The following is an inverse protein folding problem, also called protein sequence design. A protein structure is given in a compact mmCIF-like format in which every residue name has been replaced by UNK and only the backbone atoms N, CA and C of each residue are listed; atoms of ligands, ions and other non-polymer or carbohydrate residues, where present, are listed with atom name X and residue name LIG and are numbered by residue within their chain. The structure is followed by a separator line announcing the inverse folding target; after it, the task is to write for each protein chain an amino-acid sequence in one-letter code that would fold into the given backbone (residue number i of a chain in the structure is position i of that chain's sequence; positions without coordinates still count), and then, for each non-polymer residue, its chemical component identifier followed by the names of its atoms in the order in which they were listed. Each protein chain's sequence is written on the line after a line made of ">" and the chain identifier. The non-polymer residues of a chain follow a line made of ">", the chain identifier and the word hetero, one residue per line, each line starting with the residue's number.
data_IF_081131390965
#
_entry.id   IF_081131390965
#
_cell.length_a   1.000
_cell.length_b   1.000
_cell.length_c   1.000
_cell.angle_alpha   90.00
_cell.angle_beta   90.00
_cell.angle_gamma   90.00
#
_symmetry.space_group_name_H-M   'P 1'
#
loop_
_entity.id
_entity.type
_entity.pdbx_description
1 polymer ?
#
# COMPACT_ATOMS: atom_id res chain seq x y z
N UNK A 1 12.30 -7.27 -19.01
CA UNK A 1 10.97 -7.70 -19.08
C UNK A 1 10.33 -5.95 -18.75
N UNK A 2 9.61 -5.12 -19.53
CA UNK A 2 9.44 -4.14 -19.84
C UNK A 2 7.95 -3.85 -19.24
N UNK A 3 7.63 -3.09 -18.16
CA UNK A 3 6.16 -2.86 -17.63
C UNK A 3 5.46 -2.32 -19.07
N UNK A 4 4.90 -3.15 -20.14
CA UNK A 4 4.34 -2.63 -21.23
C UNK A 4 3.05 -2.73 -20.84
N UNK A 5 2.15 -1.69 -20.81
CA UNK A 5 1.03 -1.47 -20.92
C UNK A 5 -0.25 -2.41 -20.35
N UNK A 6 -0.16 -3.46 -19.57
CA UNK A 6 -0.92 -4.25 -18.57
C UNK A 6 -2.10 -3.57 -17.80
N UNK A 7 -2.36 -2.25 -18.28
CA UNK A 7 -3.00 -1.31 -17.41
C UNK A 7 -4.22 -1.89 -17.79
N UNK A 8 -4.76 -2.23 -19.15
CA UNK A 8 -5.99 -2.96 -19.61
C UNK A 8 -6.92 -4.14 -19.10
N UNK A 9 -5.75 -5.40 -18.94
CA UNK A 9 -6.28 -6.79 -18.67
C UNK A 9 -6.26 -6.46 -17.22
N UNK A 10 -5.54 -6.14 -16.37
CA UNK A 10 -5.68 -5.61 -15.17
C UNK A 10 -7.10 -4.88 -14.29
N UNK A 11 -6.80 -3.80 -15.22
CA UNK A 11 -7.73 -2.60 -14.61
C UNK A 11 -9.78 -3.43 -15.34
N UNK A 12 -9.50 -3.60 -15.81
CA UNK A 12 -10.80 -4.53 -15.99
C UNK A 12 -11.44 -5.46 -15.32
N UNK A 13 -10.28 -6.41 -15.16
CA UNK A 13 -10.58 -7.73 -13.93
C UNK A 13 -10.44 -7.16 -12.69
N UNK A 14 -10.04 -5.74 -12.47
CA UNK A 14 -10.29 -5.23 -10.95
C UNK A 14 -11.51 -4.16 -11.08
N UNK A 15 -11.97 -3.57 -11.60
CA UNK A 15 -12.91 -2.24 -12.07
C UNK A 15 -14.07 -2.71 -13.16
N UNK A 16 -14.24 -3.36 -13.92
CA UNK A 16 -15.11 -3.70 -15.08
C UNK A 16 -14.63 -3.14 -16.29
N UNK A 17 -13.63 -2.05 -16.32
CA UNK A 17 -13.88 -1.21 -17.16
C UNK A 17 -11.71 -0.81 -17.76
N UNK A 18 -12.03 -0.97 -18.80
CA UNK A 18 -11.13 -0.78 -19.79
C UNK A 18 -10.28 0.41 -19.57
N UNK A 19 -10.54 1.75 -19.07
CA UNK A 19 -10.24 2.55 -18.86
C UNK A 19 -10.12 3.14 -17.25
N UNK A 20 -9.52 3.69 -16.40
CA UNK A 20 -9.59 4.27 -15.42
C UNK A 20 -8.65 5.00 -14.77
N UNK A 21 -9.28 6.47 -14.36
CA UNK A 21 -8.54 7.58 -14.21
C UNK A 21 -8.14 7.78 -12.99
N UNK A 22 -6.98 8.33 -12.65
CA UNK A 22 -7.05 9.03 -11.56
C UNK A 22 -8.14 10.10 -11.10
N UNK A 23 -8.38 10.34 -9.93
CA UNK A 23 -9.26 11.97 -9.83
C UNK A 23 -8.46 12.86 -9.22
N UNK A 24 -8.15 13.17 -10.28
CA UNK A 24 -7.10 14.64 -10.22
C UNK A 24 -7.97 15.93 -10.16
N UNK A 25 -9.04 15.78 -10.00
CA UNK A 25 -9.72 16.81 -9.34
C UNK A 25 -9.45 17.32 -7.73
N UNK A 26 -9.65 16.63 -6.59
CA UNK A 26 -9.26 16.40 -5.53
C UNK A 26 -7.75 15.91 -5.20
N UNK A 27 -7.29 15.22 -6.18
CA UNK A 27 -5.86 15.03 -5.62
C UNK A 27 -4.89 16.42 -5.47
N UNK A 28 -4.35 15.71 -4.34
CA UNK A 28 -3.54 17.41 -3.66
C UNK A 28 -1.38 16.38 -3.75
N UNK A 29 -1.36 15.60 -3.77
CA UNK A 29 -0.14 14.64 -4.09
C UNK A 29 -0.63 13.56 -4.68
N UNK A 30 -0.12 13.28 -6.05
CA UNK A 30 0.21 11.82 -7.24
C UNK A 30 1.78 11.19 -7.33
N UNK A 31 1.61 10.51 -6.98
CA UNK A 31 2.64 9.15 -7.18
C UNK A 31 2.40 8.52 -8.31
N UNK A 32 3.14 8.74 -9.45
CA UNK A 32 2.87 7.54 -10.74
C UNK A 32 4.30 6.77 -10.31
N UNK A 33 3.99 5.65 -10.73
CA UNK A 33 4.89 4.03 -10.90
C UNK A 33 4.48 3.75 -12.25
N UNK A 34 5.83 3.50 -13.16
CA UNK A 34 6.13 3.12 -14.03
C UNK A 34 4.90 2.97 -15.29
N UNK A 35 4.40 4.18 -15.34
CA UNK A 35 3.08 5.03 -15.72
C UNK A 35 3.48 6.34 -16.23
N UNK A 36 2.37 6.77 -17.59
CA UNK A 36 2.42 7.95 -17.92
C UNK A 36 0.73 8.51 -17.97
N UNK A 37 0.27 8.39 -17.22
CA UNK A 37 -0.98 8.68 -16.89
C UNK A 37 -1.37 10.40 -16.84
N UNK A 38 -2.35 10.67 -17.65
CA UNK A 38 -2.34 12.20 -18.31
C UNK A 38 -1.37 12.89 -18.83
N UNK A 39 -0.36 12.11 -19.70
CA UNK A 39 0.49 12.59 -20.76
C UNK A 39 0.24 12.20 -22.68
N UNK A 40 0.92 10.34 -22.20
CA UNK A 40 0.72 10.23 -23.62
C UNK A 40 0.69 8.92 -23.39
N UNK A 41 0.03 7.99 -22.52
CA UNK A 41 -0.62 7.19 -22.55
C UNK A 41 -2.15 6.72 -21.52
N UNK A 42 -2.82 6.04 -22.15
CA UNK A 42 -4.70 5.69 -22.04
C UNK A 42 -5.45 6.01 -22.94
N UNK A 43 -6.86 5.74 -22.82
CA UNK A 43 -8.23 6.28 -23.36
C UNK A 43 -8.41 7.69 -22.91
N UNK A 44 -8.80 8.78 -23.98
CA UNK A 44 -8.50 9.97 -23.06
C UNK A 44 -7.82 10.76 -22.75
N UNK A 45 -6.34 10.62 -23.41
CA UNK A 45 -4.98 11.34 -23.16
C UNK A 45 -5.12 12.80 -22.92
N UNK A 46 -5.85 13.44 -23.98
CA UNK A 46 -6.16 14.72 -23.68
C UNK A 46 -7.28 15.19 -23.21
N UNK A 47 -8.32 14.85 -23.03
CA UNK A 47 -9.03 15.23 -21.70
C UNK A 47 -8.47 15.00 -20.44
N UNK A 48 -7.32 14.11 -19.58
CA UNK A 48 -6.41 13.70 -18.88
C UNK A 48 -5.17 14.85 -18.90
N UNK A 49 -4.79 15.36 -19.59
CA UNK A 49 -3.95 15.65 -20.03
C UNK A 49 -4.59 17.22 -19.54
N UNK A 50 -5.32 17.37 -19.91
CA UNK A 50 -5.81 19.21 -19.34
C UNK A 50 -6.13 19.30 -17.69
N UNK A 51 -6.60 17.95 -17.23
CA UNK A 51 -6.86 17.70 -15.68
C UNK A 51 -5.68 17.98 -14.89
N UNK A 52 -4.49 17.04 -15.68
CA UNK A 52 -3.30 17.18 -15.19
C UNK A 52 -2.61 18.35 -15.11
N UNK A 53 -2.69 19.40 -16.23
CA UNK A 53 -2.45 20.40 -16.16
C UNK A 53 -3.08 21.48 -14.77
N UNK A 54 -4.42 21.48 -14.82
CA UNK A 54 -5.39 22.03 -14.23
C UNK A 54 -4.99 21.81 -12.63
N UNK A 55 -4.65 20.51 -12.31
CA UNK A 55 -4.97 19.96 -10.98
C UNK A 55 -3.07 20.03 -10.23
N UNK A 56 -1.71 20.30 -11.46
CA UNK A 56 -0.65 20.52 -10.72
C UNK A 56 -1.10 22.43 -11.03
N UNK A 57 -1.51 23.25 -11.45
CA UNK A 57 -1.63 24.41 -11.37
C UNK A 57 -2.19 24.50 -10.14
N UNK A 58 -3.40 24.19 -9.73
CA UNK A 58 -3.85 24.26 -8.34
C UNK A 58 -2.90 23.68 -7.04
N UNK A 59 -1.64 23.27 -7.57
CA UNK A 59 -1.01 22.93 -6.18
C UNK A 59 -0.61 21.44 -6.08
N UNK A 60 -1.20 20.67 -6.47
CA UNK A 60 -0.98 19.53 -6.96
C UNK A 60 0.15 18.65 -7.22
N UNK A 61 1.51 17.96 -5.99
CA UNK A 61 2.48 17.69 -6.19
C UNK A 61 2.34 16.33 -7.16
N UNK A 62 3.46 16.16 -8.16
CA UNK A 62 3.28 15.54 -8.90
C UNK A 62 4.83 14.37 -9.07
N UNK A 63 4.74 13.22 -8.50
CA UNK A 63 5.96 12.43 -8.41
C UNK A 63 6.04 11.58 -9.03
N UNK A 64 7.03 10.99 -10.15
CA UNK A 64 7.10 10.20 -10.58
C UNK A 64 8.51 9.03 -10.52
N UNK A 65 7.75 7.80 -10.57
CA UNK A 65 9.23 6.64 -9.93
C UNK A 65 9.10 6.13 -11.37
N UNK A 66 10.21 6.33 -11.94
CA UNK A 66 10.60 5.82 -13.31
C UNK A 66 12.05 5.32 -13.70
N UNK A 67 12.47 4.24 -14.18
CA UNK A 67 13.66 3.87 -14.69
C UNK A 67 14.72 4.87 -15.72
N UNK A 68 13.51 5.71 -16.51
CA UNK A 68 14.11 7.02 -17.42
C UNK A 68 13.31 7.68 -17.06
N UNK A 69 13.69 9.16 -17.43
CA UNK A 69 12.80 10.34 -17.56
C UNK A 69 11.79 10.30 -18.73
N UNK A 70 10.57 9.30 -18.67
CA UNK A 70 9.40 10.14 -19.46
C UNK A 70 8.87 11.45 -19.56
N UNK A 71 8.29 11.57 -20.45
CA UNK A 71 7.11 12.36 -20.71
C UNK A 71 6.32 12.67 -19.56
N UNK A 72 5.97 12.64 -18.63
CA UNK A 72 5.59 12.78 -17.54
C UNK A 72 6.60 12.79 -16.33
N UNK A 73 7.66 12.18 -16.41
CA UNK A 73 8.99 12.65 -15.29
C UNK A 73 9.57 14.13 -15.84
N UNK A 74 9.41 14.31 -16.96
CA UNK A 74 10.13 15.65 -17.55
C UNK A 74 8.89 16.91 -16.78
N UNK A 75 7.82 16.51 -16.59
CA UNK A 75 6.73 17.49 -16.14
C UNK A 75 6.50 17.41 -14.54
N UNK A 76 7.18 16.51 -13.69
CA UNK A 76 6.95 16.17 -12.38
C UNK A 76 7.60 16.87 -12.06
N UNK A 77 7.36 17.35 -10.35
CA UNK A 77 8.05 18.08 -9.25
C UNK A 77 9.35 17.26 -9.03
N UNK A 78 9.28 15.89 -9.05
CA UNK A 78 9.93 14.97 -8.44
C UNK A 78 10.43 13.99 -9.43
N UNK A 79 11.39 13.41 -10.06
CA UNK A 79 11.55 12.16 -10.70
C UNK A 79 12.61 11.69 -9.79
N UNK A 80 12.10 10.16 -9.63
CA UNK A 80 13.00 9.13 -9.01
C UNK A 80 13.72 8.42 -9.78
N UNK A 81 14.62 8.02 -10.25
CA UNK A 81 15.35 6.92 -11.03
C UNK A 81 15.67 5.50 -10.83
N UNK A 82 14.53 4.83 -10.42
CA UNK A 82 14.67 3.68 -9.86
C UNK A 82 15.32 3.02 -10.64
N UNK A 83 15.58 1.55 -10.19
CA UNK A 83 16.64 0.47 -11.03
C UNK A 83 15.51 -0.42 -11.93
N UNK A 84 15.62 -0.92 -12.90
CA UNK A 84 14.33 -1.40 -13.62
C UNK A 84 13.78 -2.59 -13.01
N UNK A 85 12.38 -3.11 -12.65
CA UNK A 85 12.02 -4.50 -11.78
C UNK A 85 12.06 -4.26 -10.18
N UNK A 86 12.85 -3.05 -10.00
CA UNK A 86 12.54 -2.75 -7.97
C UNK A 86 11.66 -1.72 -7.47
N UNK A 87 10.54 -1.75 -8.67
CA UNK A 87 8.95 -0.71 -7.74
C UNK A 87 8.47 -1.22 -6.51
N UNK A 88 8.21 -2.92 -6.40
CA UNK A 88 8.00 -3.14 -5.23
C UNK A 88 8.62 -2.98 -3.73
N UNK A 89 10.14 -3.20 -4.05
CA UNK A 89 11.50 -2.88 -3.29
C UNK A 89 11.41 -1.32 -3.16
N UNK A 90 10.96 -0.30 -3.85
CA UNK A 90 10.54 0.66 -3.31
C UNK A 90 9.31 0.75 -2.33
N UNK A 91 7.70 0.84 -3.11
CA UNK A 91 7.20 0.21 -2.46
C UNK A 91 7.10 -0.04 -1.21
N UNK A 92 7.87 -1.14 -0.78
CA UNK A 92 7.82 -1.73 0.57
C UNK A 92 8.65 -1.04 1.25
N UNK A 93 10.12 -0.13 0.69
CA UNK A 93 10.39 0.92 1.62
C UNK A 93 10.46 2.01 2.37
N UNK A 94 9.01 2.64 1.28
CA UNK A 94 8.06 3.64 1.60
C UNK A 94 7.16 2.92 3.18
N UNK A 95 7.16 2.19 2.42
CA UNK A 95 5.61 1.44 4.03
C UNK A 95 6.46 1.30 5.20
N UNK A 96 7.85 1.02 5.07
CA UNK A 96 8.33 0.77 6.20
C UNK A 96 9.11 2.02 6.66
N UNK A 97 9.37 2.98 6.27
CA UNK A 97 9.09 4.00 6.68
C UNK A 97 8.23 4.79 7.23
N UNK A 98 6.92 4.61 6.57
CA UNK A 98 5.82 5.07 6.92
C UNK A 98 5.51 4.61 8.22
N UNK A 99 5.17 3.07 8.59
CA UNK A 99 4.78 2.26 9.60
C UNK A 99 5.87 2.10 10.63
N UNK A 100 6.92 1.93 10.57
CA UNK A 100 8.03 1.42 11.41
C UNK A 100 8.76 2.51 12.12
N UNK A 101 9.32 3.57 10.89
CA UNK A 101 10.54 4.35 11.32
C UNK A 101 9.06 5.60 11.73
N UNK A 102 8.57 6.06 11.22
CA UNK A 102 7.49 7.32 11.34
C UNK A 102 6.17 7.04 12.22
N UNK A 103 5.27 5.23 12.23
CA UNK A 103 3.95 5.31 13.02
C UNK A 103 3.04 6.12 11.72
N UNK A 104 3.41 6.77 10.86
CA UNK A 104 2.04 7.28 10.19
C UNK A 104 1.79 6.65 9.14
N UNK A 105 0.37 5.91 9.74
CA UNK A 105 -0.64 5.06 9.21
C UNK A 105 -2.34 5.59 9.92
N UNK A 106 -3.10 5.09 8.84
CA UNK A 106 -4.76 5.39 9.86
C UNK A 106 -4.71 3.94 10.04
N UNK A 107 -4.48 4.05 11.27
CA UNK A 107 -5.33 2.87 12.54
C UNK A 107 -6.62 2.57 12.37
N UNK A 108 -7.68 3.28 12.66
CA UNK A 108 -9.18 2.76 11.88
C UNK A 108 -9.11 2.49 10.98
N UNK A 109 -8.73 3.19 9.64
CA UNK A 109 -8.94 2.56 8.17
C UNK A 109 -8.48 0.93 8.16
N UNK A 110 -7.22 0.91 8.92
CA UNK A 110 -6.59 -0.26 8.69
C UNK A 110 -7.18 -1.00 9.53
N UNK A 111 -7.93 -1.09 10.64
CA UNK A 111 -8.82 -2.14 11.55
C UNK A 111 -9.48 -2.34 10.71
N UNK A 112 -10.46 -1.39 10.44
CA UNK A 112 -11.71 -1.49 9.91
C UNK A 112 -12.08 -2.41 8.42
N UNK A 113 -10.82 -1.63 7.24
CA UNK A 113 -11.67 -2.28 5.51
C UNK A 113 -9.91 -2.96 5.34
N UNK A 114 -9.36 -3.36 6.46
CA UNK A 114 -8.29 -4.30 5.91
C UNK A 114 -8.32 -5.78 6.97
N UNK A 115 -7.64 -6.77 6.71
CA UNK A 115 -7.33 -8.22 7.42
C UNK A 115 -6.08 -7.33 8.04
N UNK A 116 -5.81 -6.51 8.41
CA UNK A 116 -4.84 -6.36 9.59
C UNK A 116 -4.96 -6.89 11.38
N UNK A 117 -5.75 -6.71 11.19
CA UNK A 117 -6.47 -7.16 12.88
C UNK A 117 -7.19 -8.93 12.44
N UNK A 118 -6.39 -9.60 11.86
CA UNK A 118 -7.18 -11.47 11.32
C UNK A 118 -5.96 -12.25 12.68
N UNK A 119 -6.07 -12.64 13.16
CA UNK A 119 -5.13 -13.76 13.96
C UNK A 119 -4.32 -14.55 13.17
N UNK A 120 -3.04 -14.50 12.88
CA UNK A 120 -2.40 -15.60 12.08
C UNK A 120 -1.55 -16.42 13.38
N UNK A 121 -1.83 -17.79 12.66
CA UNK A 121 -1.07 -18.84 13.28
C UNK A 121 0.46 -18.80 13.12
N UNK A 122 1.17 -20.00 14.32
CA UNK A 122 2.30 -20.12 13.84
C UNK A 122 3.01 -20.69 12.45
N UNK A 123 2.17 -21.23 11.57
CA UNK A 123 1.93 -21.85 10.33
C UNK A 123 1.44 -20.94 9.44
N UNK A 124 1.31 -19.90 9.44
CA UNK A 124 1.17 -18.72 8.42
C UNK A 124 -0.14 -18.62 7.82
N UNK A 125 -1.10 -18.95 8.57
CA UNK A 125 -2.73 -19.61 8.16
C UNK A 125 -3.47 -18.56 9.34
N UNK A 126 -4.24 -17.67 8.59
CA UNK A 126 -5.35 -17.25 9.22
C UNK A 126 -6.19 -18.16 10.50
N UNK A 127 -6.20 -17.93 12.08
CA UNK A 127 -7.27 -18.35 12.52
C UNK A 127 -8.55 -18.15 12.60
N UNK A 128 -9.16 -19.52 12.58
CA UNK A 128 -10.52 -19.14 11.94
C UNK A 128 -11.73 -19.55 13.11
N UNK A 129 -13.31 -19.37 12.85
CA UNK A 129 -13.53 -20.24 14.19
C UNK A 129 -13.89 -21.47 13.54
N UNK A 130 -13.92 -22.56 13.97
CA UNK A 130 -14.14 -23.86 13.21
C UNK A 130 -15.83 -24.04 12.94
N UNK A 131 -16.45 -23.17 13.54
CA UNK A 131 -18.09 -23.61 13.46
C UNK A 131 -18.63 -22.98 12.28
N UNK A 132 -18.00 -22.01 11.45
CA UNK A 132 -18.55 -21.19 10.41
C UNK A 132 -17.61 -20.44 9.17
N UNK A 133 -16.18 -21.01 10.26
CA UNK A 133 -14.92 -20.27 8.99
C UNK A 133 -14.61 -19.29 9.45
N UNK A 134 -15.43 -17.79 10.12
CA UNK A 134 -14.75 -16.94 10.34
C UNK A 134 -13.61 -16.49 11.04
N UNK A 135 -12.62 -15.14 10.05
CA UNK A 135 -11.77 -15.11 10.31
C UNK A 135 -12.12 -14.50 12.53
N UNK A 136 -10.91 -14.91 13.29
CA UNK A 136 -11.12 -14.53 14.71
C UNK A 136 -10.07 -13.29 14.51
N UNK A 137 -9.98 -12.33 15.38
CA UNK A 137 -9.63 -11.49 15.93
C UNK A 137 -9.49 -11.35 17.35
N UNK A 138 -8.43 -10.28 17.88
CA UNK A 138 -8.28 -10.62 19.31
C UNK A 138 -8.97 -9.46 19.98
N UNK A 139 -9.54 -9.23 20.96
CA UNK A 139 -10.50 -8.38 21.39
C UNK A 139 -9.75 -7.73 22.48
N UNK A 140 -9.12 -6.46 22.13
CA UNK A 140 -8.09 -5.75 23.26
C UNK A 140 -9.11 -5.23 24.75
N UNK A 141 -10.39 -5.33 24.41
CA UNK A 141 -11.25 -4.45 25.15
C UNK A 141 -11.77 -5.37 26.24
N UNK A 142 -12.27 -6.77 26.01
CA UNK A 142 -12.67 -7.80 26.72
C UNK A 142 -11.51 -8.85 27.21
N UNK A 143 -10.35 -8.89 26.07
CA UNK A 143 -9.02 -9.25 26.66
C UNK A 143 -9.45 -11.20 25.86
N UNK A 144 -10.01 -11.15 24.67
CA UNK A 144 -10.41 -12.53 24.25
C UNK A 144 -10.45 -12.34 22.93
N UNK A 145 -10.04 -14.00 22.30
CA UNK A 145 -10.24 -14.04 20.79
C UNK A 145 -11.91 -13.61 20.77
N UNK A 146 -12.41 -13.49 19.67
CA UNK A 146 -13.77 -13.55 18.88
C UNK A 146 -13.88 -13.37 17.34
N UNK A 147 -14.95 -13.80 16.78
CA UNK A 147 -15.50 -13.59 15.72
C UNK A 147 -15.01 -12.05 15.03
N UNK A 148 -14.86 -11.86 14.11
CA UNK A 148 -14.50 -10.60 12.99
C UNK A 148 -15.82 -9.66 13.38
N UNK A 149 -16.83 -10.26 12.88
CA UNK A 149 -18.31 -9.56 13.21
C UNK A 149 -18.84 -9.65 14.78
N UNK A 150 -17.62 -9.98 15.64
CA UNK A 150 -18.44 -10.01 16.65
C UNK A 150 -17.55 -9.20 17.56
N UNK A 151 -16.56 -8.16 16.98
CA UNK A 151 -15.76 -7.54 17.89
C UNK A 151 -15.70 -5.92 17.14
N UNK A 152 -16.17 -5.41 18.02
CA UNK A 152 -15.67 -3.53 16.95
C UNK A 152 -14.61 -3.18 16.48
N UNK A 153 -14.37 -2.95 15.21
CA UNK A 153 -13.69 -2.96 14.38
C UNK A 153 -12.12 -2.06 15.98
N UNK A 154 -12.50 -0.82 16.16
CA UNK A 154 -11.88 -0.41 16.88
C UNK A 154 -11.25 -0.86 18.29
N UNK A 155 -11.81 -2.00 18.54
CA UNK A 155 -11.26 -2.71 19.96
C UNK A 155 -10.33 -4.17 19.44
N UNK A 156 -10.61 -4.47 18.13
CA UNK A 156 -9.59 -5.65 17.65
C UNK A 156 -8.49 -4.66 17.61
N UNK A 157 -7.12 -5.66 18.20
CA UNK A 157 -5.99 -5.42 18.44
C UNK A 157 -5.34 -5.42 16.66
N UNK A 158 -4.56 -4.41 16.63
CA UNK A 158 -3.77 -4.63 15.59
C UNK A 158 -2.50 -5.04 15.34
N UNK A 159 -1.78 -5.08 16.35
CA UNK A 159 -0.11 -5.77 17.14
C UNK A 159 -0.47 -6.35 18.25
N UNK A 160 0.76 -6.99 18.58
CA UNK A 160 0.49 -8.27 19.86
C UNK A 160 0.72 -9.40 19.69
N UNK A 161 0.92 -9.99 20.51
CA UNK A 161 1.00 -11.85 20.49
C UNK A 161 -0.09 -11.87 21.81
N UNK A 162 -0.65 -13.18 21.18
CA UNK A 162 -1.72 -13.50 22.10
C UNK A 162 -2.05 -15.05 22.00
N UNK A 163 -1.85 -16.06 23.56
CA UNK A 163 -2.19 -16.88 23.37
C UNK A 163 -3.82 -17.44 22.93
N UNK A 164 -3.64 -18.32 22.07
CA UNK A 164 -4.70 -19.14 21.79
C UNK A 164 -4.58 -20.68 22.33
N UNK A 165 -6.52 -21.07 22.66
CA UNK A 165 -6.53 -22.50 23.09
C UNK A 165 -6.25 -23.35 22.79
N UNK A 166 -5.19 -23.47 21.98
CA UNK A 166 -4.00 -24.79 21.75
C UNK A 166 -2.63 -24.37 21.85
N UNK A 167 -2.53 -23.53 23.16
CA UNK A 167 -0.89 -22.96 23.71
C UNK A 167 -0.24 -22.54 22.39
N UNK A 168 -0.64 -22.41 21.19
CA UNK A 168 -0.34 -21.22 20.36
C UNK A 168 -0.05 -20.39 20.54
N UNK A 169 0.75 -19.34 20.03
CA UNK A 169 1.12 -17.80 19.86
C UNK A 169 0.17 -17.33 19.02
N UNK A 170 -0.25 -16.07 18.68
CA UNK A 170 -1.19 -15.77 17.33
C UNK A 170 -1.24 -14.36 17.16
N UNK A 171 -0.68 -14.18 16.31
CA UNK A 171 -0.95 -12.40 15.90
C UNK A 171 -1.35 -11.85 15.34
N UNK A 172 -1.92 -10.29 14.74
CA UNK A 172 -2.54 -9.89 13.66
C UNK A 172 -1.92 -9.59 12.32
N UNK A 173 -0.53 -8.77 13.35
CA UNK A 173 0.34 -8.60 12.10
C UNK A 173 1.45 -9.40 12.89
N UNK A 174 2.47 -9.78 12.55
CA UNK A 174 4.04 -10.34 12.82
C UNK A 174 4.73 -8.70 12.81
N UNK A 175 4.89 -7.87 14.00
CA UNK A 175 5.81 -7.04 13.98
C UNK A 175 7.29 -8.06 13.64
N UNK A 176 8.39 -7.18 12.65
CA UNK A 176 9.44 -7.83 12.91
C UNK A 176 10.38 -6.85 13.64
N UNK A 177 10.85 -7.10 14.19
CA UNK A 177 12.27 -5.99 15.07
C UNK A 177 12.29 -5.32 14.11
N UNK A 178 12.49 -4.09 14.26
CA UNK A 178 13.28 -2.85 13.39
C UNK A 178 14.84 -3.01 12.88
N UNK A 179 15.07 -3.28 11.94
CA UNK A 179 16.76 -3.40 11.31
C UNK A 179 17.22 -2.70 12.49
N UNK A 180 17.93 -3.62 12.81
CA UNK A 180 18.94 -3.01 13.63
C UNK A 180 19.70 -1.63 12.56
N UNK A 181 20.40 -0.88 13.25
CA UNK A 181 20.95 0.29 12.86
C UNK A 181 21.75 0.47 11.55
N UNK A 182 21.16 1.40 10.35
CA UNK A 182 21.63 0.98 9.13
C UNK A 182 22.74 0.72 8.92
N UNK A 183 23.05 -0.19 8.30
CA UNK A 183 24.79 -0.07 8.15
C UNK A 183 25.43 1.27 7.30
N UNK A 184 26.70 1.51 8.35
CA UNK A 184 26.98 3.06 7.59
C UNK A 184 27.29 3.73 6.05
N UNK A 185 26.30 4.89 6.08
CA UNK A 185 26.00 5.06 4.46
C UNK A 185 27.30 5.17 3.92
N UNK A 186 27.90 3.90 3.00
CA UNK A 186 28.88 4.28 1.83
C UNK A 186 27.91 4.90 0.84
N UNK A 187 28.17 6.48 0.51
CA UNK A 187 27.66 6.81 -1.00
C UNK A 187 27.83 5.95 -1.90
N UNK A 188 27.42 5.40 -2.39
CA UNK A 188 26.95 4.42 -3.45
C UNK A 188 26.91 5.58 -4.74
N UNK A 189 27.47 6.17 -5.93
CA UNK A 189 26.87 7.06 -7.26
C UNK A 189 25.64 6.20 -7.52
N UNK A 190 24.11 6.99 -7.65
CA UNK A 190 23.24 6.47 -8.04
C UNK A 190 22.23 6.29 -7.67
N UNK A 191 21.20 5.83 -6.14
CA UNK A 191 20.61 6.23 -5.41
C UNK A 191 20.76 6.64 -3.61
#
# INVERSE_FOLDING_TARGET
>A
MQAVNGVHPVAFTLTGSNDVHPDLKFCNYLLIFGSSHGFVAQQNAMGLAREMAEARTRGMKLVVVDPVCSYAASKADEWIPIRPGTDTAFALSLMNVLVNELGLYDIPYLKQYTNGTYLVRPDGRYLRDPKDGTPLVWDALNGRAGGLDAVEPMDAALEGSFPSSSKNICAPMPRREPPRSPPSRQKRPGV
#
